data_IF_479454925680
#
_entry.id   IF_479454925680
#
_cell.length_a   1.000
_cell.length_b   1.000
_cell.length_c   1.000
_cell.angle_alpha   90.00
_cell.angle_beta   90.00
_cell.angle_gamma   90.00
#
_symmetry.space_group_name_H-M   'P 1'
#
loop_
_entity.id
_entity.type
_entity.pdbx_description
1 polymer ?
#
# COMPACT_ATOMS: atom_id res chain seq x y z
N UNK A 1 4.60 9.66 13.64
CA UNK A 1 5.80 9.67 14.50
C UNK A 1 5.84 8.03 15.47
N UNK A 2 4.11 8.12 15.97
CA UNK A 2 4.50 6.54 16.49
C UNK A 2 4.35 5.39 15.61
N UNK A 3 4.30 5.09 14.56
CA UNK A 3 4.75 3.67 13.70
C UNK A 3 5.82 3.97 12.89
N UNK A 4 6.50 5.32 13.30
CA UNK A 4 8.23 5.05 12.51
C UNK A 4 9.05 4.32 13.82
N UNK A 5 8.33 4.61 15.19
CA UNK A 5 9.19 4.33 16.24
C UNK A 5 9.48 2.69 16.29
N UNK A 6 8.04 1.78 15.54
CA UNK A 6 8.08 0.50 15.89
C UNK A 6 8.98 0.26 14.76
N UNK A 7 9.01 0.44 13.07
CA UNK A 7 10.16 0.43 12.30
C UNK A 7 11.63 0.86 12.71
N UNK A 8 11.65 1.63 13.54
CA UNK A 8 13.27 1.37 14.57
C UNK A 8 13.79 0.67 15.04
N UNK A 9 12.06 -0.03 16.07
CA UNK A 9 12.58 -1.44 16.39
C UNK A 9 12.83 -2.53 15.92
N UNK A 10 12.39 -2.46 14.74
CA UNK A 10 12.72 -3.54 14.15
C UNK A 10 13.96 -4.17 13.06
N UNK A 11 14.81 -2.90 13.66
CA UNK A 11 16.08 -2.61 13.08
C UNK A 11 15.98 -2.79 10.97
N UNK A 12 15.30 -1.93 10.92
CA UNK A 12 14.92 -1.72 9.12
C UNK A 12 15.33 -0.25 8.72
N UNK A 13 15.85 -0.15 8.00
CA UNK A 13 16.25 1.29 7.12
C UNK A 13 14.39 1.46 6.37
N UNK A 14 14.49 2.62 6.42
CA UNK A 14 12.95 3.36 5.80
C UNK A 14 13.22 4.05 5.00
N UNK A 15 12.81 5.31 4.01
CA UNK A 15 12.53 6.04 3.49
C UNK A 15 11.30 6.62 3.23
N UNK A 16 10.80 7.68 3.81
CA UNK A 16 9.34 7.97 3.48
C UNK A 16 9.24 9.51 2.62
N UNK A 17 8.52 9.25 1.70
CA UNK A 17 8.30 9.94 0.38
C UNK A 17 7.33 11.18 1.01
N UNK A 18 7.47 12.55 0.71
CA UNK A 18 6.04 13.29 -0.21
C UNK A 18 5.97 13.61 -1.07
N UNK A 19 4.67 13.19 -1.32
CA UNK A 19 3.96 13.52 -2.44
C UNK A 19 4.21 14.59 -3.25
N UNK A 20 3.93 14.59 -3.95
CA UNK A 20 3.58 16.54 -5.14
C UNK A 20 2.36 16.69 -5.07
N UNK A 21 2.56 17.96 -4.39
CA UNK A 21 1.36 18.59 -4.29
C UNK A 21 0.58 18.34 -2.80
N UNK A 22 1.70 17.32 -2.02
CA UNK A 22 1.34 17.81 -0.62
C UNK A 22 2.81 17.70 0.39
N UNK A 23 2.46 18.44 1.53
CA UNK A 23 3.87 18.23 2.48
C UNK A 23 4.60 19.82 1.99
N UNK A 24 4.15 20.67 1.42
CA UNK A 24 4.85 21.89 0.81
C UNK A 24 5.36 21.49 -0.85
N UNK A 25 5.11 20.62 -1.15
CA UNK A 25 5.91 19.90 -2.53
C UNK A 25 5.12 20.41 -3.63
N UNK A 26 5.38 20.71 -5.20
CA UNK A 26 5.12 21.87 -5.87
C UNK A 26 4.27 20.62 -6.55
N UNK A 27 3.19 20.98 -7.58
CA UNK A 27 2.55 20.00 -8.58
C UNK A 27 1.29 19.21 -8.39
N UNK A 28 0.51 18.45 -9.03
CA UNK A 28 -0.58 17.95 -9.18
C UNK A 28 -0.75 16.55 -8.54
N UNK A 29 -1.45 16.27 -7.44
CA UNK A 29 -1.18 14.95 -7.05
C UNK A 29 -1.87 13.71 -7.97
N UNK A 30 -2.19 13.70 -9.28
CA UNK A 30 -1.93 12.96 -10.15
C UNK A 30 -1.98 11.24 -9.94
N UNK A 31 -3.47 10.21 -10.43
CA UNK A 31 -1.97 9.08 -10.46
C UNK A 31 -1.16 9.11 -10.89
N UNK A 32 -0.52 9.08 -12.07
CA UNK A 32 0.51 9.26 -12.92
C UNK A 32 1.66 9.55 -12.38
N UNK A 33 1.18 11.00 -11.56
CA UNK A 33 2.34 11.84 -10.89
C UNK A 33 2.90 11.16 -9.88
N UNK A 34 1.99 10.37 -9.27
CA UNK A 34 2.49 9.16 -7.36
C UNK A 34 2.78 8.61 -8.23
N UNK A 35 2.80 7.48 -9.48
CA UNK A 35 3.39 6.61 -9.80
C UNK A 35 4.66 7.30 -10.10
N UNK A 36 5.47 8.50 -10.53
CA UNK A 36 6.76 9.20 -10.84
C UNK A 36 7.23 9.08 -9.74
N UNK A 37 6.36 9.85 -8.78
CA UNK A 37 7.53 9.90 -6.75
C UNK A 37 7.55 8.92 -6.54
N UNK A 38 6.92 7.68 -6.62
CA UNK A 38 7.30 6.32 -6.48
C UNK A 38 8.51 5.82 -6.46
N UNK A 39 8.32 5.85 -7.69
CA UNK A 39 9.87 5.65 -9.08
C UNK A 39 10.83 6.24 -8.93
N UNK A 40 10.59 7.46 -8.47
CA UNK A 40 11.92 8.61 -8.19
C UNK A 40 12.36 7.80 -6.92
N UNK A 41 12.04 7.50 -6.24
CA UNK A 41 12.25 7.70 -4.72
C UNK A 41 12.93 5.91 -4.81
N UNK A 42 12.50 5.20 -5.31
CA UNK A 42 13.36 3.69 -5.91
C UNK A 42 14.38 3.88 -6.43
N UNK A 43 14.49 5.00 -7.12
CA UNK A 43 15.64 4.75 -8.38
C UNK A 43 16.35 5.56 -7.43
N UNK A 44 16.43 6.29 -6.48
CA UNK A 44 17.41 7.36 -6.05
C UNK A 44 17.81 6.31 -4.83
N UNK A 45 17.25 4.89 -4.48
CA UNK A 45 17.66 4.55 -3.63
C UNK A 45 18.62 3.17 -3.92
N UNK A 46 18.61 2.84 -5.61
CA UNK A 46 19.10 2.19 -6.77
C UNK A 46 20.65 2.78 -6.77
N UNK A 47 20.63 4.41 -6.94
CA UNK A 47 21.88 4.83 -7.38
C UNK A 47 22.68 5.04 -6.14
N UNK A 48 21.94 4.93 -4.59
CA UNK A 48 22.89 4.76 -3.13
C UNK A 48 23.34 3.35 -2.95
N UNK A 49 22.51 2.49 -4.03
CA UNK A 49 23.75 0.91 -4.36
C UNK A 49 22.84 -0.13 -3.52
N UNK A 50 21.51 0.63 -3.11
CA UNK A 50 20.05 -0.97 -3.04
C UNK A 50 19.97 -1.51 -4.16
N UNK A 51 19.50 -2.76 -4.20
CA UNK A 51 19.02 -3.66 -5.01
C UNK A 51 17.79 -3.83 -4.69
N UNK A 52 16.77 -3.77 -6.11
CA UNK A 52 15.27 -3.66 -5.48
C UNK A 52 14.73 -5.21 -4.87
N UNK A 53 15.50 -6.35 -5.30
CA UNK A 53 15.10 -7.62 -4.93
C UNK A 53 15.44 -7.32 -3.21
N UNK A 54 15.97 -6.53 -2.41
CA UNK A 54 15.95 -6.00 -0.86
C UNK A 54 14.83 -5.03 -0.64
N UNK A 55 13.93 -4.21 -1.43
CA UNK A 55 13.25 -3.48 -1.47
C UNK A 55 11.81 -4.04 -0.88
N UNK A 56 11.28 -3.79 0.59
CA UNK A 56 9.76 -4.15 1.00
C UNK A 56 8.89 -2.40 0.16
N UNK A 57 7.88 -2.95 -0.85
CA UNK A 57 7.22 -1.70 -0.68
C UNK A 57 5.87 -1.34 0.13
N UNK A 58 6.03 -0.34 1.29
CA UNK A 58 4.88 -0.09 1.78
C UNK A 58 4.24 0.97 1.57
N UNK A 59 2.77 0.47 1.24
CA UNK A 59 1.36 1.61 1.06
C UNK A 59 0.40 1.53 2.09
N UNK A 60 0.32 2.70 2.64
CA UNK A 60 -0.95 2.92 3.11
C UNK A 60 -2.49 3.71 2.22
N UNK A 61 -3.15 3.30 2.93
CA UNK A 61 -4.53 3.93 1.78
C UNK A 61 -3.97 3.92 0.28
N UNK A 62 -4.09 5.30 -0.14
CA UNK A 62 -3.88 6.03 -1.40
C UNK A 62 -2.27 5.73 -1.33
N UNK A 63 -1.40 4.97 -0.73
CA UNK A 63 -0.02 4.78 -1.07
C UNK A 63 -0.27 3.12 -1.72
N UNK A 64 -1.38 2.67 -1.15
CA UNK A 64 -1.28 1.26 -1.64
C UNK A 64 -1.44 1.20 -2.98
N UNK A 65 -1.99 2.04 -3.54
CA UNK A 65 -2.25 2.39 -5.21
C UNK A 65 -1.07 2.65 -5.73
N UNK A 66 0.14 2.98 -5.11
CA UNK A 66 1.23 3.32 -6.03
C UNK A 66 1.99 2.47 -5.41
N UNK A 67 2.01 1.81 -4.31
CA UNK A 67 2.77 0.32 -4.19
C UNK A 67 2.76 -0.78 -4.88
N UNK A 68 0.99 -1.37 -5.19
CA UNK A 68 0.51 -2.16 -6.52
C UNK A 68 1.09 -2.24 -7.84
N UNK A 69 1.25 -0.60 -8.04
CA UNK A 69 1.45 -0.09 -9.31
C UNK A 69 3.08 -0.29 -9.51
N UNK A 70 3.71 0.06 -8.91
CA UNK A 70 5.10 0.03 -8.79
C UNK A 70 6.06 -1.69 -8.42
N UNK A 71 5.09 -2.39 -7.69
CA UNK A 71 5.11 -3.81 -7.46
C UNK A 71 4.96 -5.04 -9.18
N UNK A 72 4.19 -4.20 -10.24
CA UNK A 72 3.54 -5.09 -11.30
C UNK A 72 4.94 -5.98 -11.69
N UNK A 73 5.17 -6.91 -12.16
CA UNK A 73 6.36 -7.57 -13.43
C UNK A 73 7.49 -6.80 -12.66
N UNK A 74 7.52 -6.85 -11.12
CA UNK A 74 9.16 -6.59 -10.90
C UNK A 74 9.30 -7.90 -9.40
N UNK A 75 10.81 -7.92 -9.14
CA UNK A 75 10.73 -8.94 -7.51
C UNK A 75 11.69 -8.27 -6.90
N UNK A 76 10.54 -7.06 -5.98
CA UNK A 76 10.87 -6.94 -4.36
C UNK A 76 10.71 -8.14 -3.88
N UNK A 77 11.77 -7.38 -2.42
CA UNK A 77 11.70 -8.05 -1.22
C UNK A 77 10.12 -8.65 -0.68
N UNK A 78 8.72 -7.84 -0.80
CA UNK A 78 8.02 -8.08 -0.22
C UNK A 78 7.38 -6.59 -0.74
N UNK A 79 5.93 -6.78 -0.34
CA UNK A 79 4.89 -5.81 -0.42
C UNK A 79 3.83 -5.83 1.07
N UNK A 80 3.93 -4.75 1.40
CA UNK A 80 2.91 -4.48 2.71
C UNK A 80 1.87 -3.15 2.26
N UNK A 81 0.57 -3.56 2.18
CA UNK A 81 -0.84 -2.99 1.88
C UNK A 81 -1.33 -2.81 3.03
N UNK A 82 -1.41 -1.71 3.47
CA UNK A 82 -2.36 -1.36 4.74
C UNK A 82 -3.73 -0.34 4.35
N UNK A 83 -4.88 -0.53 4.86
CA UNK A 83 -6.12 -0.41 4.65
C UNK A 83 -6.39 -0.34 2.66
N UNK A 84 -5.91 -1.48 1.78
CA UNK A 84 -5.77 -1.49 0.58
C UNK A 84 -7.57 -1.22 0.28
N UNK A 85 -7.66 -0.58 -0.97
CA UNK A 85 -9.06 -0.59 -2.15
C UNK A 85 -8.51 -1.33 -3.39
N UNK A 86 -10.37 -1.37 -3.70
CA UNK A 86 -10.02 -2.25 -5.15
C UNK A 86 -9.61 -1.53 -6.24
N UNK A 87 -10.28 0.00 -5.95
CA UNK A 87 -10.21 0.85 -6.86
C UNK A 87 -10.60 2.38 -6.50
N UNK A 88 -10.15 3.64 -6.63
CA UNK A 88 -10.79 4.77 -6.22
C UNK A 88 -12.47 4.64 -6.93
N UNK A 89 -12.49 4.73 -7.91
CA UNK A 89 -13.94 4.26 -8.35
C UNK A 89 -14.96 3.40 -7.50
N UNK A 90 -13.94 2.32 -7.07
CA UNK A 90 -14.99 1.09 -5.82
C UNK A 90 -15.07 2.04 -4.87
N UNK A 91 -14.36 2.42 -4.25
CA UNK A 91 -14.09 3.85 -2.90
C UNK A 91 -15.40 4.54 -3.08
N UNK A 92 -15.44 5.42 -4.33
CA UNK A 92 -15.91 6.14 -4.58
C UNK A 92 -17.60 6.31 -4.38
N UNK A 93 -18.16 4.89 -5.33
CA UNK A 93 -19.32 4.88 -5.23
C UNK A 93 -20.25 4.24 -4.19
N UNK A 94 -19.38 3.59 -2.87
CA UNK A 94 -19.94 4.10 -1.72
C UNK A 94 -20.28 5.44 -1.36
N UNK A 95 -20.00 5.76 -1.36
CA UNK A 95 -20.27 7.69 -0.55
C UNK A 95 -21.20 8.57 -1.90
N UNK A 96 -20.87 7.79 -3.46
CA UNK A 96 -21.56 8.38 -4.29
C UNK A 96 -22.39 7.83 -5.17
N UNK A 97 -23.17 6.41 -4.75
CA UNK A 97 -24.30 5.60 -5.06
C UNK A 97 -24.60 6.38 -6.78
N UNK A 98 -25.56 7.10 -6.77
CA UNK A 98 -25.53 7.63 -7.66
C UNK A 98 -25.33 8.61 -8.75
N UNK A 99 -24.06 8.93 -8.47
CA UNK A 99 -23.21 9.61 -9.19
C UNK A 99 -22.33 8.34 -10.20
N UNK A 100 -22.23 8.72 -11.79
CA UNK A 100 -21.36 7.80 -12.58
C UNK A 100 -19.87 7.97 -12.62
N UNK A 101 -19.53 7.57 -11.11
CA UNK A 101 -18.43 8.16 -10.97
C UNK A 101 -17.06 7.18 -11.55
N UNK A 102 -17.50 6.39 -12.00
CA UNK A 102 -16.80 5.57 -13.24
C UNK A 102 -16.33 6.59 -14.42
N UNK A 103 -16.75 7.54 -15.00
CA UNK A 103 -16.70 8.49 -16.32
C UNK A 103 -16.04 9.86 -15.57
N UNK A 104 -16.29 9.96 -14.21
CA UNK A 104 -15.92 11.44 -13.86
C UNK A 104 -14.17 11.63 -13.59
N UNK A 105 -13.73 10.21 -12.78
CA UNK A 105 -12.47 10.26 -11.88
C UNK A 105 -11.54 9.79 -13.52
N UNK A 106 -10.86 10.64 -13.07
CA UNK A 106 -9.35 10.54 -14.05
C UNK A 106 -8.37 9.45 -13.29
N UNK A 107 -8.27 9.72 -12.14
CA UNK A 107 -7.54 9.37 -11.34
C UNK A 107 -7.83 7.58 -10.72
N UNK A 108 -7.59 6.66 -11.14
CA UNK A 108 -8.81 5.52 -10.87
C UNK A 108 -8.02 4.38 -9.53
N UNK A 109 -6.60 4.40 -9.55
CA UNK A 109 -5.29 3.59 -8.31
C UNK A 109 -6.52 2.11 -8.80
N UNK A 110 -6.29 1.52 -9.66
CA UNK A 110 -7.05 0.50 -10.09
C UNK A 110 -6.26 -0.93 -9.43
N UNK A 111 -6.00 -1.03 -8.00
CA UNK A 111 -5.38 -2.36 -7.62
C UNK A 111 -5.83 -3.22 -7.61
N UNK A 112 -7.27 -3.74 -7.98
CA UNK A 112 -7.56 -5.08 -8.19
C UNK A 112 -7.19 -6.06 -9.44
N UNK A 113 -7.02 -4.73 -10.70
CA UNK A 113 -6.39 -5.68 -11.99
C UNK A 113 -4.61 -5.93 -11.61
N UNK A 114 -4.56 -4.87 -10.64
CA UNK A 114 -2.80 -4.65 -10.77
C UNK A 114 -2.47 -5.68 -9.41
N UNK A 115 -2.74 -6.04 -8.81
CA UNK A 115 -2.12 -7.21 -7.96
C UNK A 115 -2.33 -8.30 -8.21
N UNK A 116 -2.93 -9.29 -9.46
CA UNK A 116 -2.29 -10.38 -9.84
C UNK A 116 -1.36 -10.40 -10.82
N UNK A 117 -0.79 -9.01 -10.91
CA UNK A 117 0.61 -9.06 -11.66
C UNK A 117 1.85 -9.10 -10.81
N UNK A 118 1.86 -9.15 -9.65
CA UNK A 118 2.91 -9.20 -8.42
C UNK A 118 2.63 -10.49 -8.07
N UNK A 119 4.03 -10.74 -8.26
CA UNK A 119 5.05 -12.17 -8.27
C UNK A 119 5.93 -11.87 -6.59
N UNK A 120 5.48 -10.94 -6.08
CA UNK A 120 6.48 -10.58 -4.95
C UNK A 120 5.43 -11.03 -3.13
N UNK A 121 6.69 -11.32 -2.64
CA UNK A 121 5.49 -11.71 -1.10
C UNK A 121 4.61 -10.79 -0.61
N UNK A 122 3.15 -10.51 -0.41
CA UNK A 122 2.24 -9.81 -0.02
C UNK A 122 1.72 -10.28 1.30
N UNK A 123 1.82 -8.80 1.94
CA UNK A 123 1.06 -8.99 3.35
C UNK A 123 -0.35 -7.84 3.29
N UNK A 124 -1.49 -7.97 3.56
CA UNK A 124 -2.49 -6.89 3.30
C UNK A 124 -3.32 -7.15 4.98
N UNK A 125 -2.97 -6.01 5.19
CA UNK A 125 -3.48 -5.71 6.90
C UNK A 125 -4.96 -4.46 6.84
N UNK A 126 -5.43 -4.95 7.37
CA UNK A 126 -7.04 -4.12 7.09
C UNK A 126 -8.04 -4.10 8.67
N UNK A 127 -8.55 -2.81 8.94
CA UNK A 127 -9.71 -2.94 10.04
C UNK A 127 -10.82 -3.06 9.64
N UNK A 128 -11.40 -4.32 10.58
CA UNK A 128 -12.68 -4.46 9.86
C UNK A 128 -14.27 -3.14 9.57
N UNK A 129 -13.34 -2.55 10.94
CA UNK A 129 -14.81 -1.20 11.07
C UNK A 129 -14.20 -0.12 10.27
N UNK A 130 -13.19 -0.29 9.61
CA UNK A 130 -12.36 0.89 8.37
C UNK A 130 -14.23 1.69 7.65
N UNK A 131 -14.57 2.68 8.24
CA UNK A 131 -15.37 3.83 7.26
C UNK A 131 -14.98 4.30 5.99
N UNK A 132 -13.82 4.56 5.69
CA UNK A 132 -13.28 5.38 4.84
C UNK A 132 -13.25 3.97 3.38
N UNK A 133 -11.99 3.31 3.90
CA UNK A 133 -11.84 2.17 3.02
C UNK A 133 -12.74 0.82 3.30
N UNK A 134 -13.63 0.51 2.77
CA UNK A 134 -14.54 -0.83 3.25
C UNK A 134 -13.74 -2.09 3.47
N UNK A 135 -13.35 -2.43 4.45
CA UNK A 135 -13.15 -4.21 4.61
C UNK A 135 -12.80 -4.91 3.54
N UNK A 136 -14.31 -4.96 2.84
CA UNK A 136 -14.25 -5.70 1.66
C UNK A 136 -13.58 -5.63 1.34
N UNK A 137 -12.90 -4.38 0.63
CA UNK A 137 -12.11 -4.06 -0.43
C UNK A 137 -10.58 -4.94 0.14
N UNK A 138 -10.07 -4.64 1.23
CA UNK A 138 -8.86 -4.93 1.70
C UNK A 138 -9.15 -6.69 1.25
N UNK A 139 -9.94 -6.97 1.91
CA UNK A 139 -10.35 -8.62 1.90
C UNK A 139 -10.23 -9.57 0.02
N UNK A 140 -10.26 -8.45 -0.39
CA UNK A 140 -10.71 -8.87 -1.81
C UNK A 140 -9.40 -8.57 -2.84
N UNK A 141 -8.92 -7.89 -1.86
CA UNK A 141 -7.07 -7.82 -2.61
C UNK A 141 -6.44 -8.73 -2.20
N UNK A 142 -6.78 -9.30 -0.85
CA UNK A 142 -6.21 -10.42 -0.35
C UNK A 142 -6.46 -11.77 -1.23
N UNK A 143 -7.70 -12.00 -1.04
CA UNK A 143 -8.33 -13.37 -1.76
C UNK A 143 -7.70 -13.29 -3.49
N UNK A 144 -7.32 -12.37 -3.82
CA UNK A 144 -6.87 -12.46 -5.81
C UNK A 144 -5.72 -12.34 -5.87
N UNK A 145 -4.97 -11.89 -4.78
CA UNK A 145 -3.22 -11.89 -4.82
C UNK A 145 -2.56 -12.99 -4.75
N UNK A 146 -1.40 -13.29 -5.61
CA UNK A 146 -0.76 -14.41 -5.56
C UNK A 146 0.09 -14.78 -4.26
N UNK A 147 0.24 -15.92 -4.36
CA UNK A 147 1.17 -16.70 -3.33
C UNK A 147 2.52 -16.23 -3.15
N UNK A 148 3.68 -16.08 -2.27
CA UNK A 148 3.29 -16.00 -1.23
C UNK A 148 2.50 -15.15 -0.42
N UNK A 149 0.88 -15.12 0.33
CA UNK A 149 0.37 -13.96 0.79
C UNK A 149 0.23 -14.06 2.00
N UNK A 150 -0.09 -13.33 3.02
CA UNK A 150 -0.29 -12.66 4.27
C UNK A 150 -1.50 -11.88 4.54
N UNK A 151 -2.23 -11.89 5.87
CA UNK A 151 -2.67 -10.92 6.32
C UNK A 151 -2.87 -10.53 8.06
N UNK A 152 -3.16 -9.39 7.60
CA UNK A 152 -3.21 -9.25 9.57
C UNK A 152 -4.93 -8.41 9.10
N UNK A 153 -6.01 -9.05 9.82
CA UNK A 153 -7.42 -8.67 9.69
C UNK A 153 -7.63 -8.29 10.93
N UNK A 154 -8.00 -7.11 11.78
CA UNK A 154 -8.28 -6.82 13.16
C UNK A 154 -9.69 -6.45 13.24
N UNK A 155 -10.79 -6.76 14.17
CA UNK A 155 -12.25 -6.38 14.25
C UNK A 155 -11.83 -5.18 15.40
N UNK A 156 -11.01 -4.24 15.42
CA UNK A 156 -10.81 -3.54 16.46
C UNK A 156 -10.25 -2.04 15.81
N UNK A 157 -9.89 -2.01 14.77
CA UNK A 157 -9.30 -0.95 13.84
C UNK A 157 -10.26 -0.30 12.93
N UNK A 158 -10.26 0.76 12.54
CA UNK A 158 -10.65 1.72 11.94
C UNK A 158 -9.19 2.20 10.69
N UNK A 159 -9.69 3.30 9.74
CA UNK A 159 -9.12 3.49 8.75
C UNK A 159 -7.21 3.49 9.31
N UNK A 160 -7.10 3.83 10.50
CA UNK A 160 -5.80 4.40 11.00
C UNK A 160 -6.33 3.11 12.03
N UNK A 161 -4.97 2.27 11.26
CA UNK A 161 -4.73 0.76 12.22
C UNK A 161 -3.52 1.17 13.72
N UNK A 162 -4.42 0.85 13.99
CA UNK A 162 -3.40 0.73 15.75
C UNK A 162 -2.22 0.04 15.50
N UNK A 163 -1.31 0.51 15.87
CA UNK A 163 0.12 -0.21 15.78
C UNK A 163 0.69 -1.13 17.30
N UNK A 164 -0.57 -1.90 17.51
CA UNK A 164 -0.26 -2.78 18.51
C UNK A 164 0.85 -4.16 18.65
N UNK A 165 1.11 -4.91 19.90
CA UNK A 165 2.07 -5.91 19.61
C UNK A 165 1.50 -6.70 18.53
N UNK A 166 0.59 -7.01 18.42
CA UNK A 166 0.01 -8.19 17.50
C UNK A 166 0.19 -7.64 16.04
N UNK A 167 0.08 -6.40 15.68
CA UNK A 167 0.39 -6.01 14.58
C UNK A 167 1.62 -5.97 14.20
N UNK A 168 2.42 -5.72 14.94
CA UNK A 168 3.62 -5.01 15.30
C UNK A 168 4.67 -7.12 14.56
N UNK A 169 3.83 -7.54 15.57
CA UNK A 169 4.70 -9.00 15.51
C UNK A 169 4.38 -10.03 14.09
N UNK A 170 2.96 -9.61 13.54
CA UNK A 170 2.59 -10.17 11.95
C UNK A 170 3.79 -9.17 10.87
N UNK A 171 4.02 -8.15 11.10
CA UNK A 171 5.06 -7.54 10.67
C UNK A 171 6.29 -7.80 10.78
N UNK A 172 6.96 -8.15 11.67
CA UNK A 172 8.17 -9.17 12.38
C UNK A 172 8.01 -10.06 11.42
N UNK A 173 6.75 -11.25 11.90
CA UNK A 173 7.35 -11.81 10.76
C UNK A 173 7.09 -12.46 9.35
N UNK A 174 6.23 -11.30 9.22
CA UNK A 174 5.78 -10.86 7.33
C UNK A 174 7.53 -10.75 6.98
N UNK A 175 8.17 -9.69 7.72
CA UNK A 175 9.52 -9.34 7.29
C UNK A 175 10.77 -10.56 7.29
N UNK A 176 10.47 -11.20 8.29
CA UNK A 176 11.41 -12.48 8.75
C UNK A 176 11.12 -13.57 7.33
N UNK A 177 10.21 -13.59 7.14
CA UNK A 177 9.96 -14.80 6.34
C UNK A 177 10.34 -14.03 4.54
N UNK A 178 10.87 -12.94 4.54
CA UNK A 178 11.20 -12.79 3.13
C UNK A 178 12.97 -12.82 2.75
N UNK A 179 13.39 -13.56 3.76
CA UNK A 179 14.88 -13.43 4.11
C UNK A 179 15.37 -15.07 3.80
#
# INVERSE_FOLDING_TARGET
IHKLNHFQDMNINFLIIAWRGFSGNNGKPTEQGLYEDGKSAIHWLVKKGEKKKNLVLYGESLGTGVATHLAQNKNYAGIILETPFTSLVDAAKKFYPYIPVNLLLKDKFDNYKKIKNINSPVIVMHGEIDQIGPFSMGKKIYDIANEPKYSYFTKYDDHMMEYDEKLVFALKSFLKSLN
#
